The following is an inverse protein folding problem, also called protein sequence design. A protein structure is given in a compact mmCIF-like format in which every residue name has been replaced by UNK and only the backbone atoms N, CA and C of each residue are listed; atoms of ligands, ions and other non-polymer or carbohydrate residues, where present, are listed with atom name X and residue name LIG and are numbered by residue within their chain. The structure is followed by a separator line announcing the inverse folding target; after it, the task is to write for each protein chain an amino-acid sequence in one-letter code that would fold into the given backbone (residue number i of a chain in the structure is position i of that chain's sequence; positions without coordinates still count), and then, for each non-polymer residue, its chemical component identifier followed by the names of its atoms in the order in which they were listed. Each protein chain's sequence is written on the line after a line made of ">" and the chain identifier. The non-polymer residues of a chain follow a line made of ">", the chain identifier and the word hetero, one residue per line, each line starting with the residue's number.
data_IF_575908564504
#
_entry.id   IF_575908564504
#
_cell.length_a   1.000
_cell.length_b   1.000
_cell.length_c   1.000
_cell.angle_alpha   90.00
_cell.angle_beta   90.00
_cell.angle_gamma   90.00
#
_symmetry.space_group_name_H-M   'P 1'
#
loop_
_entity.id
_entity.type
_entity.pdbx_description
1 polymer ?
#
# COMPACT_ATOMS: atom_id res chain seq x y z
N UNK A 1 2.33 -102.64 52.98
CA UNK A 1 1.54 -101.00 53.03
C UNK A 1 3.06 -99.69 52.98
N UNK A 2 2.11 -99.07 52.30
CA UNK A 2 2.75 -97.82 51.64
C UNK A 2 3.04 -96.48 52.46
N UNK A 3 3.63 -95.69 51.71
CA UNK A 3 4.23 -94.18 52.23
C UNK A 3 5.06 -94.07 53.06
N UNK A 4 6.13 -94.13 52.91
CA UNK A 4 7.57 -93.22 53.23
C UNK A 4 8.36 -92.40 52.37
N UNK A 5 8.43 -92.02 51.24
CA UNK A 5 8.95 -91.44 49.82
C UNK A 5 8.32 -90.26 49.80
N UNK A 6 8.32 -89.58 50.52
CA UNK A 6 7.55 -88.16 49.67
C UNK A 6 8.24 -86.52 50.50
N UNK A 7 8.94 -86.37 50.88
CA UNK A 7 9.39 -85.47 51.56
C UNK A 7 10.87 -84.75 50.95
N UNK A 8 11.17 -84.79 50.13
CA UNK A 8 12.09 -84.08 49.05
C UNK A 8 12.36 -82.98 47.93
N UNK A 9 11.11 -82.91 47.58
CA UNK A 9 10.53 -82.06 46.64
C UNK A 9 9.25 -81.27 47.05
N UNK A 10 9.55 -80.14 48.14
CA UNK A 10 8.32 -79.25 47.90
C UNK A 10 9.36 -78.24 48.38
N UNK A 11 9.07 -77.15 48.06
CA UNK A 11 9.08 -75.72 48.36
C UNK A 11 10.45 -74.93 47.70
N UNK A 12 10.54 -75.32 46.02
CA UNK A 12 10.96 -73.94 45.24
C UNK A 12 10.09 -73.84 43.92
N UNK A 13 8.40 -74.01 44.23
CA UNK A 13 7.99 -73.54 43.33
C UNK A 13 7.95 -72.27 43.22
N UNK A 14 8.77 -71.44 42.34
CA UNK A 14 8.90 -70.04 41.87
C UNK A 14 7.76 -69.75 41.74
N UNK A 15 6.80 -68.75 42.43
CA UNK A 15 5.81 -68.46 42.16
C UNK A 15 5.90 -67.69 40.52
N UNK A 16 5.54 -67.90 39.80
CA UNK A 16 5.46 -67.36 38.30
C UNK A 16 4.33 -65.67 38.36
N UNK A 17 4.48 -65.28 38.83
CA UNK A 17 4.44 -63.59 38.92
C UNK A 17 3.76 -63.12 38.12
N UNK A 18 2.21 -63.35 37.65
CA UNK A 18 1.69 -63.00 36.85
C UNK A 18 1.92 -61.65 36.71
N UNK A 19 2.69 -61.11 35.62
CA UNK A 19 2.45 -59.81 35.14
C UNK A 19 1.15 -59.28 34.83
N UNK A 20 0.78 -58.27 35.48
CA UNK A 20 -0.55 -57.37 34.85
C UNK A 20 -0.74 -57.34 33.53
N UNK A 21 -1.44 -57.94 32.47
CA UNK A 21 -1.36 -57.02 30.70
C UNK A 21 -2.17 -55.94 30.96
N UNK A 22 -1.45 -54.92 30.94
CA UNK A 22 -1.64 -53.89 30.68
C UNK A 22 -2.58 -53.96 29.39
N UNK A 23 -3.79 -53.69 29.64
CA UNK A 23 -5.09 -53.31 28.52
C UNK A 23 -4.18 -52.24 27.41
N UNK A 24 -4.00 -52.31 26.40
CA UNK A 24 -3.11 -51.92 25.49
C UNK A 24 -4.61 -51.55 24.85
N UNK A 25 -4.55 -49.85 24.65
CA UNK A 25 -5.14 -49.06 23.87
C UNK A 25 -5.64 -49.87 22.14
N UNK A 26 -6.99 -50.29 21.84
CA UNK A 26 -7.29 -51.27 20.71
C UNK A 26 -6.71 -50.08 19.46
N UNK A 27 -6.23 -50.37 18.69
CA UNK A 27 -5.61 -49.75 17.44
C UNK A 27 -6.97 -48.52 16.55
N UNK A 28 -7.72 -49.36 17.16
CA UNK A 28 -9.03 -48.35 16.18
C UNK A 28 -9.17 -46.92 17.11
N UNK A 29 -9.31 -47.01 18.66
CA UNK A 29 -9.06 -45.94 19.59
C UNK A 29 -8.09 -44.62 18.98
N UNK A 30 -7.11 -45.51 18.64
CA UNK A 30 -5.70 -44.88 18.36
C UNK A 30 -5.87 -43.87 17.21
N UNK A 31 -6.33 -44.36 16.49
CA UNK A 31 -6.99 -44.23 14.92
C UNK A 31 -7.81 -42.95 15.15
N UNK A 32 -8.53 -42.98 15.67
CA UNK A 32 -10.01 -42.15 16.05
C UNK A 32 -9.44 -40.96 16.87
N UNK A 33 -8.45 -40.88 17.92
CA UNK A 33 -8.41 -39.78 18.36
C UNK A 33 -6.61 -39.55 17.76
N UNK A 34 -6.38 -40.21 16.51
CA UNK A 34 -5.54 -38.81 15.54
C UNK A 34 -6.38 -38.19 14.72
N UNK A 35 -7.53 -38.86 13.93
CA UNK A 35 -8.45 -37.95 13.21
C UNK A 35 -9.11 -36.78 14.19
N UNK A 36 -9.36 -36.78 15.26
CA UNK A 36 -9.98 -36.01 15.89
C UNK A 36 -8.56 -34.61 15.99
N UNK A 37 -7.49 -34.51 16.25
CA UNK A 37 -6.31 -34.55 16.72
C UNK A 37 -6.13 -33.41 15.34
N UNK A 38 -6.22 -34.09 14.28
CA UNK A 38 -6.02 -33.99 12.87
C UNK A 38 -7.27 -32.69 12.82
N UNK A 39 -8.89 -32.91 12.99
CA UNK A 39 -9.80 -32.52 12.78
C UNK A 39 -9.31 -31.08 13.67
N UNK A 40 -8.84 -30.88 15.11
CA UNK A 40 -8.46 -29.78 15.45
C UNK A 40 -8.15 -28.87 14.64
N UNK A 41 -6.33 -29.53 14.75
CA UNK A 41 -5.83 -28.97 14.14
C UNK A 41 -5.88 -28.12 12.89
N UNK A 42 -7.13 -28.58 12.08
CA UNK A 42 -7.10 -28.05 10.28
C UNK A 42 -8.11 -26.81 11.01
N UNK A 43 -9.04 -27.23 11.81
CA UNK A 43 -9.62 -25.81 12.04
C UNK A 43 -9.14 -24.57 12.75
N UNK A 44 -8.22 -24.88 13.30
CA UNK A 44 -7.43 -23.77 13.90
C UNK A 44 -6.17 -22.81 12.74
N UNK A 45 -5.74 -23.76 12.18
CA UNK A 45 -4.82 -23.71 10.71
C UNK A 45 -5.91 -22.35 10.22
N UNK A 46 -6.96 -23.12 9.69
CA UNK A 46 -7.88 -22.55 9.23
C UNK A 46 -8.41 -20.70 9.76
N UNK A 47 -8.51 -21.44 10.62
CA UNK A 47 -8.81 -19.62 11.48
C UNK A 47 -7.96 -18.72 11.44
N UNK A 48 -6.64 -19.18 12.00
CA UNK A 48 -5.56 -18.33 11.83
C UNK A 48 -4.95 -17.85 10.20
N UNK A 49 -5.11 -18.56 9.29
CA UNK A 49 -5.54 -17.98 7.53
C UNK A 49 -6.29 -17.04 7.52
N UNK A 50 -7.38 -17.34 8.02
CA UNK A 50 -8.28 -16.02 7.92
C UNK A 50 -8.21 -14.34 8.61
N UNK A 51 -7.43 -14.56 9.49
CA UNK A 51 -6.85 -13.35 10.50
C UNK A 51 -6.27 -12.96 10.55
N UNK A 52 -4.81 -13.77 8.96
CA UNK A 52 -3.97 -12.80 8.88
C UNK A 52 -4.08 -12.30 7.52
N UNK A 53 -5.16 -13.07 6.85
CA UNK A 53 -5.79 -12.39 5.46
C UNK A 53 -6.61 -11.25 5.14
N UNK A 54 -7.40 -10.94 6.48
CA UNK A 54 -7.91 -9.71 7.42
C UNK A 54 -7.05 -8.52 7.62
N UNK A 55 -5.95 -9.27 8.81
CA UNK A 55 -5.07 -8.02 8.62
C UNK A 55 -4.31 -7.46 7.60
N UNK A 56 -3.84 -8.72 6.75
CA UNK A 56 -2.97 -8.00 5.14
C UNK A 56 -4.36 -7.05 4.50
N UNK A 57 -5.28 -7.16 4.41
CA UNK A 57 -6.10 -5.82 4.44
C UNK A 57 -6.40 -5.40 4.91
N UNK A 58 -6.37 -5.05 6.10
CA UNK A 58 -6.43 -3.82 6.87
C UNK A 58 -4.79 -2.90 6.40
N UNK A 59 -3.80 -3.87 6.51
CA UNK A 59 -2.33 -3.28 6.20
C UNK A 59 -2.82 -2.16 4.63
N UNK A 60 -3.24 -3.20 3.92
CA UNK A 60 -3.13 -2.75 2.39
C UNK A 60 -3.72 -1.62 2.13
N UNK A 61 -4.97 -1.46 3.04
CA UNK A 61 -6.26 -0.45 3.33
C UNK A 61 -5.29 0.72 3.97
N UNK A 62 -4.85 0.16 4.97
CA UNK A 62 -3.98 1.42 5.74
C UNK A 62 -2.84 2.49 4.65
N UNK A 63 -2.42 1.57 3.94
CA UNK A 63 -1.12 1.71 2.56
C UNK A 63 -1.48 2.67 1.85
N UNK A 64 -2.72 2.21 1.06
CA UNK A 64 -3.25 3.26 0.22
C UNK A 64 -3.22 4.48 0.95
N UNK A 65 -4.17 4.41 1.99
CA UNK A 65 -4.78 5.84 2.68
C UNK A 65 -3.50 6.50 3.08
N UNK A 66 -2.37 6.22 3.44
CA UNK A 66 -1.19 6.56 4.02
C UNK A 66 -0.22 7.64 2.38
N UNK A 67 -0.35 6.72 0.96
CA UNK A 67 -0.13 6.94 -0.01
C UNK A 67 -0.90 8.20 -0.36
N UNK A 68 -2.34 8.00 -0.50
CA UNK A 68 -3.42 9.20 -0.86
C UNK A 68 -2.20 10.67 -0.10
N UNK A 69 -2.43 10.40 1.36
CA UNK A 69 -1.94 11.58 2.09
C UNK A 69 -0.99 12.34 1.43
N UNK A 70 0.13 11.19 1.07
CA UNK A 70 1.31 11.90 0.81
C UNK A 70 1.15 12.38 -0.76
N UNK A 71 0.63 11.86 -1.37
CA UNK A 71 -0.05 12.39 -3.07
C UNK A 71 -0.63 14.17 -2.43
N UNK A 72 -1.76 14.20 -1.73
CA UNK A 72 -2.33 15.13 -1.07
C UNK A 72 -1.23 16.62 -0.39
N UNK A 73 -0.40 15.80 0.34
CA UNK A 73 0.47 16.81 0.96
C UNK A 73 1.56 17.18 0.20
N UNK A 74 1.91 16.62 -0.67
CA UNK A 74 2.98 16.98 -2.20
C UNK A 74 2.22 18.11 -3.10
N UNK A 75 0.99 17.92 -3.24
CA UNK A 75 0.23 18.35 -3.97
C UNK A 75 0.56 19.89 -3.56
N UNK A 76 -0.42 19.84 -2.00
CA UNK A 76 -0.47 21.47 -1.36
C UNK A 76 0.85 21.76 -1.54
N UNK A 77 2.15 21.05 -1.26
CA UNK A 77 3.16 21.85 -0.98
C UNK A 77 3.72 22.88 -2.47
N UNK A 78 3.46 22.02 -3.56
CA UNK A 78 3.67 22.44 -4.77
C UNK A 78 2.87 23.60 -4.74
N UNK A 79 1.89 23.96 -4.89
CA UNK A 79 0.78 24.74 -5.33
C UNK A 79 1.18 26.10 -3.87
N UNK A 80 1.60 25.92 -3.44
CA UNK A 80 2.42 26.97 -2.11
C UNK A 80 3.99 27.00 -2.56
N UNK A 81 4.40 26.28 -3.07
CA UNK A 81 5.60 26.49 -3.53
C UNK A 81 5.62 27.57 -5.03
N UNK A 82 4.52 27.27 -6.06
CA UNK A 82 3.91 28.34 -7.26
C UNK A 82 3.21 29.42 -6.42
N UNK A 83 2.67 29.37 -5.67
CA UNK A 83 1.91 30.55 -4.90
C UNK A 83 3.06 31.61 -4.42
N UNK A 84 4.78 31.13 -3.73
CA UNK A 84 5.44 31.89 -2.97
C UNK A 84 6.44 32.87 -4.49
N UNK A 85 6.78 31.52 -5.57
CA UNK A 85 7.44 31.81 -6.83
C UNK A 85 6.53 33.17 -7.34
N UNK A 86 5.48 32.79 -7.42
CA UNK A 86 4.73 34.25 -8.10
C UNK A 86 4.57 35.84 -7.54
N UNK A 87 4.67 35.32 -6.39
CA UNK A 87 4.74 36.54 -5.29
C UNK A 87 6.58 36.58 -5.51
N UNK A 88 7.25 36.33 -5.17
CA UNK A 88 8.63 36.11 -5.43
C UNK A 88 8.98 37.42 -7.37
N UNK A 89 7.99 36.78 -7.65
CA UNK A 89 8.52 37.09 -9.36
C UNK A 89 8.14 38.96 -9.40
N UNK A 90 6.54 38.82 -8.61
CA UNK A 90 6.22 40.06 -8.57
C UNK A 90 6.90 41.00 -7.89
N UNK A 91 7.43 40.80 -6.68
CA UNK A 91 8.20 41.23 -5.94
C UNK A 91 9.31 41.73 -6.76
N UNK A 92 10.40 41.50 -7.28
CA UNK A 92 11.35 41.17 -8.60
C UNK A 92 10.87 42.28 -9.43
N UNK A 93 9.87 41.92 -9.72
CA UNK A 93 9.43 42.66 -11.43
C UNK A 93 8.93 44.37 -10.66
N UNK A 94 7.99 44.32 -9.39
CA UNK A 94 7.91 45.34 -9.16
C UNK A 94 9.16 46.50 -8.53
N UNK A 95 9.86 45.75 -7.99
CA UNK A 95 10.74 46.33 -7.22
C UNK A 95 12.41 46.54 -7.78
N UNK A 96 12.73 45.94 -8.67
CA UNK A 96 13.75 45.45 -9.34
C UNK A 96 14.25 46.25 -10.68
N UNK A 97 12.80 45.78 -11.21
CA UNK A 97 12.56 46.00 -12.85
C UNK A 97 11.37 47.32 -13.26
N UNK A 98 11.04 47.76 -12.13
CA UNK A 98 10.26 48.86 -12.03
C UNK A 98 9.43 48.90 -12.50
N UNK A 99 8.53 47.73 -12.64
CA UNK A 99 7.44 47.64 -13.28
C UNK A 99 5.74 47.69 -12.77
N UNK A 100 5.10 48.21 -13.03
CA UNK A 100 3.25 48.33 -12.64
C UNK A 100 2.70 47.45 -13.02
N UNK A 101 1.53 47.22 -12.35
CA UNK A 101 1.11 45.74 -12.66
C UNK A 101 -0.44 47.13 -13.61
N UNK A 102 -0.70 46.59 -14.26
CA UNK A 102 -1.40 47.30 -15.55
C UNK A 102 -2.79 47.76 -15.01
N UNK A 103 -3.61 48.62 -14.96
CA UNK A 103 -4.82 48.56 -15.22
C UNK A 103 -5.83 47.49 -15.64
N UNK A 104 -6.99 47.81 -15.00
CA UNK A 104 -8.51 46.81 -15.70
C UNK A 104 -8.81 46.80 -16.82
N UNK A 105 -8.74 48.78 -17.72
CA UNK A 105 -8.93 48.29 -18.37
C UNK A 105 -7.60 48.84 -19.95
N UNK A 106 -6.46 48.18 -19.16
CA UNK A 106 -5.38 48.06 -20.42
C UNK A 106 -5.32 46.62 -20.50
N UNK A 107 -6.24 45.78 -19.73
CA UNK A 107 -6.42 44.05 -20.19
C UNK A 107 -7.23 43.61 -21.44
N UNK A 108 -6.81 43.95 -22.56
CA UNK A 108 -7.37 43.53 -23.79
C UNK A 108 -7.91 41.53 -23.66
N UNK A 109 -8.94 41.00 -23.45
CA UNK A 109 -9.04 39.40 -23.53
C UNK A 109 -9.39 39.61 -25.07
N UNK A 110 -8.27 38.50 -25.66
CA UNK A 110 -8.55 38.22 -27.41
C UNK A 110 -9.10 36.48 -27.01
N UNK A 111 -10.46 36.87 -28.02
CA UNK A 111 -11.16 35.28 -27.95
C UNK A 111 -10.84 34.70 -29.56
N UNK A 112 -9.75 33.61 -28.84
CA UNK A 112 -9.32 32.59 -29.52
C UNK A 112 -10.53 31.46 -29.80
N UNK A 113 -11.66 32.33 -30.56
CA UNK A 113 -12.58 31.51 -31.28
C UNK A 113 -11.32 30.72 -32.35
N UNK A 114 -11.11 28.95 -32.40
CA UNK A 114 -10.55 29.04 -33.38
C UNK A 114 -11.26 28.72 -34.84
N UNK A 115 -11.40 29.82 -35.34
CA UNK A 115 -11.45 29.47 -37.23
C UNK A 115 -10.60 28.92 -37.89
N UNK A 116 -10.99 27.30 -37.78
CA UNK A 116 -10.39 26.47 -38.78
C UNK A 116 -10.61 27.07 -40.38
N UNK A 117 -10.06 27.81 -41.04
CA UNK A 117 -9.29 28.48 -41.79
C UNK A 117 -8.02 28.66 -42.46
N UNK A 118 -7.71 26.92 -43.06
CA UNK A 118 -6.49 26.71 -43.63
C UNK A 118 -5.63 28.12 -44.47
N UNK A 119 -5.24 28.70 -44.04
CA UNK A 119 -4.33 29.44 -44.82
C UNK A 119 -2.53 29.47 -44.29
N UNK A 120 -2.31 29.23 -45.68
CA UNK A 120 -0.39 28.73 -45.60
C UNK A 120 0.51 29.81 -44.94
N UNK A 121 1.06 28.88 -44.12
CA UNK A 121 1.92 29.61 -43.62
C UNK A 121 3.33 29.99 -44.54
N UNK A 122 3.33 30.66 -45.09
CA UNK A 122 4.36 31.32 -45.55
C UNK A 122 5.69 32.10 -44.42
N UNK A 123 6.26 31.24 -44.34
CA UNK A 123 7.61 31.36 -43.12
C UNK A 123 8.51 31.95 -43.61
N UNK A 124 8.23 33.69 -43.40
CA UNK A 124 9.26 34.74 -43.43
C UNK A 124 8.60 35.82 -42.67
N UNK A 125 8.81 36.22 -41.61
CA UNK A 125 8.87 37.32 -40.44
C UNK A 125 9.88 37.45 -39.71
N UNK A 126 11.33 37.16 -40.08
CA UNK A 126 12.17 37.48 -38.94
C UNK A 126 11.40 39.05 -38.29
N UNK A 127 11.79 38.68 -36.78
CA UNK A 127 12.60 40.08 -35.77
C UNK A 127 12.05 41.09 -36.18
N UNK A 128 11.05 41.81 -35.88
CA UNK A 128 11.33 43.15 -35.62
C UNK A 128 10.32 44.14 -34.11
N UNK A 129 10.83 44.56 -33.15
CA UNK A 129 10.22 45.20 -32.39
C UNK A 129 10.44 46.58 -31.62
N UNK A 130 10.97 47.12 -33.27
CA UNK A 130 11.21 48.52 -32.53
C UNK A 130 10.48 49.55 -33.81
N UNK A 131 9.40 49.37 -34.40
CA UNK A 131 8.98 50.20 -35.15
C UNK A 131 7.70 50.28 -34.94
N UNK A 132 6.91 50.12 -33.24
CA UNK A 132 5.68 50.55 -33.25
C UNK A 132 5.82 51.83 -32.16
N UNK A 133 6.96 51.97 -32.46
CA UNK A 133 6.69 53.43 -31.26
C UNK A 133 6.45 54.59 -31.81
N UNK A 134 6.65 54.59 -33.30
CA UNK A 134 6.97 55.95 -34.22
C UNK A 134 5.67 56.46 -35.22
N UNK A 135 4.85 55.46 -34.85
CA UNK A 135 3.66 55.94 -35.34
C UNK A 135 2.61 57.15 -34.64
N UNK A 136 2.71 57.26 -33.23
CA UNK A 136 1.79 57.74 -32.44
C UNK A 136 2.59 59.19 -32.32
N UNK A 137 3.48 59.57 -32.94
CA UNK A 137 4.17 61.14 -33.01
C UNK A 137 4.01 61.65 -33.98
N UNK A 138 3.01 61.47 -35.29
CA UNK A 138 2.94 61.80 -36.44
C UNK A 138 1.79 61.94 -36.96
N UNK A 139 1.03 62.85 -36.31
CA UNK A 139 -0.24 63.58 -36.73
C UNK A 139 -0.26 64.50 -35.94
N UNK A 140 0.15 65.84 -36.39
CA UNK A 140 -0.48 66.71 -36.65
C UNK A 140 -1.36 67.43 -37.39
#
# INVERSE_FOLDING_TARGET
>A
MKRVQRSRQQKTRAAKRRRPRARGVSAVFLAAAVIVVLGITLVFNLKTHTQIAELNTAIAKQHASLEEMDKTYRDLNAGLDAIKSSEDILRKAKFQLGMVYPDNDQVKYIDVNMKNEKNDVNENVYLNPVISVLHIFKED
#
